data_IF_137145634443
#
_entry.id   IF_137145634443
#
_cell.length_a   1.000
_cell.length_b   1.000
_cell.length_c   1.000
_cell.angle_alpha   90.00
_cell.angle_beta   90.00
_cell.angle_gamma   90.00
#
_symmetry.space_group_name_H-M   'P 1'
#
loop_
_entity.id
_entity.type
_entity.pdbx_description
1 polymer ?
#
# COMPACT_ATOMS: atom_id res chain seq x y z
N UNK A 1 27.49 14.60 -21.84
CA UNK A 1 27.30 13.47 -21.50
C UNK A 1 25.75 12.66 -20.78
N UNK A 2 25.07 11.95 -21.25
CA UNK A 2 23.95 11.76 -21.41
C UNK A 2 24.16 10.25 -20.41
N UNK A 3 23.74 10.63 -19.06
CA UNK A 3 23.26 9.38 -18.63
C UNK A 3 21.89 9.13 -18.02
N UNK A 4 21.63 7.71 -18.30
CA UNK A 4 20.09 7.57 -18.10
C UNK A 4 19.84 6.79 -17.02
N UNK A 5 19.23 7.31 -16.19
CA UNK A 5 19.12 6.47 -15.22
C UNK A 5 17.77 5.54 -15.10
N UNK A 6 18.13 4.13 -14.80
CA UNK A 6 17.06 3.36 -14.33
C UNK A 6 15.94 3.52 -13.10
N UNK A 7 14.53 3.85 -13.48
CA UNK A 7 14.17 4.02 -12.56
C UNK A 7 13.56 3.06 -11.83
N UNK A 8 13.68 1.79 -10.74
CA UNK A 8 12.65 0.90 -10.04
C UNK A 8 13.59 -0.45 -10.18
N UNK A 9 13.78 -0.91 -8.98
CA UNK A 9 14.17 -2.23 -8.49
C UNK A 9 16.12 -2.36 -8.08
N UNK A 10 16.26 -1.77 -6.79
CA UNK A 10 17.55 -2.40 -6.40
C UNK A 10 17.37 -3.09 -5.08
N UNK A 11 17.59 -4.05 -5.10
CA UNK A 11 17.81 -5.02 -3.72
C UNK A 11 19.42 -4.90 -3.27
N UNK A 12 19.82 -3.70 -3.35
CA UNK A 12 21.04 -3.09 -3.34
C UNK A 12 20.80 -2.28 -2.10
N UNK A 13 21.75 -2.98 -1.09
CA UNK A 13 21.90 -1.91 0.17
C UNK A 13 23.18 -1.43 -0.01
N UNK A 14 22.95 0.03 -0.75
CA UNK A 14 24.37 0.74 -0.86
C UNK A 14 23.69 1.88 0.05
N UNK A 15 24.31 1.81 1.24
CA UNK A 15 24.96 2.82 2.13
C UNK A 15 25.21 4.03 1.72
N UNK A 16 24.53 5.10 1.78
CA UNK A 16 24.53 6.43 1.61
C UNK A 16 23.23 7.13 0.50
N UNK A 17 22.03 6.49 0.05
CA UNK A 17 21.05 7.28 -0.07
C UNK A 17 20.35 6.80 0.63
N UNK A 18 19.66 6.95 2.00
CA UNK A 18 18.83 6.96 2.60
C UNK A 18 17.39 7.74 1.94
N UNK A 19 16.39 7.50 1.00
CA UNK A 19 15.38 8.26 0.77
C UNK A 19 14.69 8.60 2.39
N UNK A 20 14.56 10.26 2.07
CA UNK A 20 14.33 10.96 3.14
C UNK A 20 12.62 10.25 3.62
N UNK A 21 12.11 9.76 4.25
CA UNK A 21 11.29 9.29 4.60
C UNK A 21 10.89 10.03 5.90
N UNK A 22 9.20 10.50 5.55
CA UNK A 22 8.76 11.13 6.55
C UNK A 22 7.97 10.02 7.44
N UNK A 23 8.46 10.20 8.94
CA UNK A 23 7.30 9.13 9.65
C UNK A 23 5.38 9.47 9.84
N UNK A 24 4.83 9.19 9.72
CA UNK A 24 3.53 9.68 9.35
C UNK A 24 2.39 9.58 10.87
N UNK A 25 2.21 10.26 11.23
CA UNK A 25 1.31 10.28 12.80
C UNK A 25 -0.59 9.70 12.30
N UNK A 26 -0.99 10.04 13.32
CA UNK A 26 -2.30 9.50 12.78
C UNK A 26 -2.98 10.59 12.23
N UNK A 27 -3.40 11.95 12.54
CA UNK A 27 -3.59 13.16 11.60
C UNK A 27 -3.33 13.00 9.97
N UNK A 28 -2.46 12.54 9.93
CA UNK A 28 -1.43 12.26 8.30
C UNK A 28 -1.75 10.97 7.80
N UNK A 29 -2.08 9.98 8.76
CA UNK A 29 -2.61 8.81 8.01
C UNK A 29 -3.95 8.61 7.86
N UNK A 30 -4.89 9.51 8.77
CA UNK A 30 -6.23 10.12 8.41
C UNK A 30 -6.63 10.66 7.45
N UNK A 31 -5.34 11.02 6.28
CA UNK A 31 -5.42 12.01 5.75
C UNK A 31 -5.14 11.47 3.67
N UNK A 32 -4.81 10.25 4.25
CA UNK A 32 -4.90 9.11 3.62
C UNK A 32 -5.60 7.90 3.33
N UNK A 33 -5.62 7.04 2.34
CA UNK A 33 -5.94 6.06 1.84
C UNK A 33 -4.86 5.11 1.69
N UNK A 34 -4.62 4.03 2.20
CA UNK A 34 -3.30 2.99 1.80
C UNK A 34 -3.64 2.11 1.53
N UNK A 35 -3.17 1.63 -0.17
CA UNK A 35 -3.80 0.77 -1.03
C UNK A 35 -2.44 0.06 -1.34
N UNK A 36 -2.54 -1.48 -1.47
CA UNK A 36 -1.53 -2.51 -1.91
C UNK A 36 -2.64 -3.29 -2.90
N UNK A 37 -1.93 -2.89 -4.72
CA UNK A 37 -1.79 -3.19 -5.50
C UNK A 37 -1.66 -5.14 -5.51
N UNK A 38 -2.17 -6.35 -5.31
CA UNK A 38 -1.39 -7.85 -5.65
C UNK A 38 -2.30 -8.20 -6.53
N UNK A 39 -2.24 -9.76 -7.11
CA UNK A 39 -2.03 -10.47 -7.92
C UNK A 39 -3.22 -11.27 -7.02
N UNK A 40 -4.11 -12.64 -8.13
CA UNK A 40 -5.25 -13.10 -7.52
C UNK A 40 -4.70 -14.13 -6.51
N UNK A 41 -3.34 -14.89 -7.56
CA UNK A 41 -2.85 -15.98 -6.81
C UNK A 41 -2.09 -15.54 -5.16
N UNK A 42 -1.91 -14.64 -5.21
CA UNK A 42 -1.36 -14.04 -4.29
C UNK A 42 -2.25 -14.05 -2.89
N UNK A 43 -3.66 -13.93 -3.13
CA UNK A 43 -5.25 -13.54 -2.16
C UNK A 43 -5.04 -14.21 -0.94
N UNK A 44 -5.60 -15.24 -1.26
CA UNK A 44 -5.44 -16.36 0.11
C UNK A 44 -4.10 -15.97 0.98
N UNK A 45 -2.90 -16.05 0.74
CA UNK A 45 -1.79 -15.87 1.83
C UNK A 45 -1.92 -14.97 2.56
N UNK A 46 -2.09 -13.65 1.47
CA UNK A 46 -2.38 -12.32 1.77
C UNK A 46 -3.38 -11.97 3.14
N UNK A 47 -4.53 -12.31 2.61
CA UNK A 47 -5.69 -12.75 4.00
C UNK A 47 -5.41 -13.19 4.85
N UNK A 48 -4.77 -14.82 4.98
CA UNK A 48 -4.55 -15.36 6.17
C UNK A 48 -3.14 -14.73 7.26
N UNK A 49 -2.30 -14.79 6.60
CA UNK A 49 -1.20 -13.22 7.09
C UNK A 49 -0.84 -12.65 6.70
N UNK A 50 -1.26 -11.52 6.15
CA UNK A 50 -1.14 -10.28 5.95
C UNK A 50 -0.20 -9.72 4.74
N UNK A 51 0.01 -8.40 4.95
CA UNK A 51 0.54 -7.60 3.70
C UNK A 51 1.79 -7.74 4.00
N UNK A 52 3.09 -8.75 3.78
CA UNK A 52 4.24 -9.27 3.86
C UNK A 52 5.33 -7.80 3.49
N UNK A 53 6.79 -7.71 3.68
CA UNK A 53 7.66 -6.75 2.92
C UNK A 53 8.58 -7.28 2.04
N UNK A 54 8.38 -9.12 2.60
CA UNK A 54 8.95 -10.23 1.58
C UNK A 54 10.60 -9.78 1.36
N UNK A 55 11.12 -9.73 0.33
CA UNK A 55 12.35 -9.28 0.16
C UNK A 55 12.84 -7.92 0.42
N UNK A 56 11.89 -7.28 0.50
CA UNK A 56 11.95 -5.57 0.45
C UNK A 56 12.17 -4.94 2.12
N UNK A 57 12.78 -3.97 2.29
CA UNK A 57 12.98 -3.58 3.80
C UNK A 57 11.60 -2.86 4.33
N UNK A 58 10.81 -2.59 3.70
CA UNK A 58 9.31 -2.34 4.04
C UNK A 58 7.84 -2.53 3.09
N UNK A 59 6.95 -3.17 3.64
CA UNK A 59 4.95 -3.11 2.79
C UNK A 59 5.09 -1.83 1.89
N UNK A 60 5.28 -2.14 0.72
CA UNK A 60 4.51 -0.28 -0.40
C UNK A 60 3.21 -1.04 -0.33
N UNK A 61 2.98 0.34 -0.03
CA UNK A 61 1.19 1.03 -0.55
C UNK A 61 1.43 2.26 -1.22
N UNK A 62 0.45 2.19 -2.35
CA UNK A 62 -0.15 3.62 -2.89
C UNK A 62 -0.82 4.38 -1.68
N UNK A 63 -0.18 5.84 -1.54
CA UNK A 63 -1.38 6.91 -0.87
C UNK A 63 -2.12 8.06 -1.88
N UNK A 64 -3.16 7.76 -1.70
CA UNK A 64 -4.43 8.47 -2.20
C UNK A 64 -5.19 9.72 -1.27
N UNK A 65 -4.77 10.71 -1.40
CA UNK A 65 -5.12 11.75 -0.50
C UNK A 65 -6.71 11.47 -0.58
N UNK A 66 -7.78 11.35 0.83
CA UNK A 66 -9.18 11.50 0.69
C UNK A 66 -9.59 12.45 0.06
N UNK A 67 -9.25 13.30 0.30
CA UNK A 67 -9.65 14.86 -0.10
C UNK A 67 -9.74 14.99 -1.97
N UNK A 68 -9.33 14.29 -2.71
CA UNK A 68 -9.11 14.03 -4.11
C UNK A 68 -10.15 12.82 -4.78
N UNK A 69 -10.43 12.11 -3.28
CA UNK A 69 -11.13 10.83 -4.07
C UNK A 69 -12.60 10.72 -3.94
N UNK A 70 -12.98 11.93 -3.13
CA UNK A 70 -14.18 12.05 -2.24
C UNK A 70 -15.07 11.24 -1.01
N UNK A 71 -15.52 10.66 -0.80
CA UNK A 71 -16.27 9.96 0.32
C UNK A 71 -16.51 8.52 -0.10
N UNK A 72 -15.63 7.53 -0.04
CA UNK A 72 -15.18 6.84 -1.00
C UNK A 72 -15.66 5.21 -0.17
N UNK A 73 -16.63 4.69 0.09
CA UNK A 73 -17.27 3.75 0.48
C UNK A 73 -17.45 2.86 -0.58
N UNK A 74 -17.42 3.29 -1.53
CA UNK A 74 -17.67 2.73 -2.72
C UNK A 74 -16.76 2.34 -3.82
N UNK A 75 -15.43 3.60 -3.71
CA UNK A 75 -14.37 3.71 -5.46
C UNK A 75 -14.66 2.61 -5.72
N UNK A 76 -14.34 2.24 -6.93
CA UNK A 76 -14.00 1.86 -8.15
C UNK A 76 -13.05 2.86 -8.32
N UNK A 77 -11.72 2.43 -7.81
CA UNK A 77 -10.20 3.72 -7.73
C UNK A 77 -10.21 3.86 -9.63
N UNK A 78 -9.68 5.06 -9.93
CA UNK A 78 -9.50 5.43 -11.01
C UNK A 78 -8.10 4.67 -11.51
N UNK A 79 -8.48 3.95 -12.65
CA UNK A 79 -7.30 3.27 -12.74
C UNK A 79 -6.09 4.56 -13.15
N UNK A 80 -6.18 5.90 -13.33
CA UNK A 80 -4.98 7.15 -13.54
C UNK A 80 -4.91 7.17 -12.37
N UNK A 81 -5.92 7.28 -11.10
CA UNK A 81 -5.27 7.66 -9.97
C UNK A 81 -4.81 6.62 -9.46
N UNK A 82 -5.12 5.21 -9.72
CA UNK A 82 -3.94 4.26 -9.03
C UNK A 82 -2.56 4.02 -9.64
N UNK A 83 -2.86 4.40 -11.03
CA UNK A 83 -1.48 4.18 -12.16
C UNK A 83 -0.14 5.33 -11.31
N UNK A 84 -1.09 6.64 -11.03
CA UNK A 84 -0.55 8.41 -10.84
C UNK A 84 0.40 7.84 -9.21
N UNK A 85 -0.19 6.47 -8.18
CA UNK A 85 -0.41 6.88 -7.00
C UNK A 85 0.94 5.26 -6.99
N UNK A 86 1.59 4.88 -8.09
CA UNK A 86 2.38 3.70 -7.74
C UNK A 86 1.72 2.58 -8.16
N UNK A 87 0.42 2.11 -8.23
CA UNK A 87 -0.27 0.72 -8.26
C UNK A 87 -0.25 0.37 -9.54
N UNK A 88 0.72 -1.05 -9.75
CA UNK A 88 0.71 -1.74 -11.05
C UNK A 88 -0.50 -1.30 -12.05
N UNK A 89 -0.64 -1.32 -13.04
CA UNK A 89 -1.84 -1.40 -14.16
C UNK A 89 -2.36 -3.00 -14.08
N UNK A 90 -1.60 -4.10 -14.26
CA UNK A 90 -1.47 -5.48 -14.12
C UNK A 90 -2.23 -5.76 -12.88
N UNK A 91 -2.60 -5.19 -11.68
CA UNK A 91 -2.30 -6.11 -10.62
C UNK A 91 -4.29 -6.05 -10.72
N UNK A 92 -4.66 -7.56 -10.08
CA UNK A 92 -6.50 -7.68 -9.79
C UNK A 92 -7.07 -7.49 -8.55
N UNK A 93 -6.30 -7.56 -7.57
CA UNK A 93 -6.73 -6.87 -6.36
C UNK A 93 -6.17 -5.94 -5.58
N UNK A 94 -7.22 -4.93 -5.28
CA UNK A 94 -6.80 -3.70 -3.93
C UNK A 94 -7.01 -4.24 -2.96
N UNK A 95 -6.17 -3.59 -1.77
CA UNK A 95 -6.37 -4.10 -0.22
C UNK A 95 -6.22 -2.96 0.09
N UNK A 96 -7.12 -2.20 0.54
CA UNK A 96 -7.34 -0.71 1.51
C UNK A 96 -6.80 -1.55 3.16
N UNK A 97 -6.25 -0.57 3.46
CA UNK A 97 -5.19 -0.64 5.01
C UNK A 97 -5.71 0.35 5.74
N UNK A 98 -6.46 0.34 6.82
CA UNK A 98 -6.57 1.82 7.86
C UNK A 98 -4.98 1.61 9.00
N UNK A 99 -4.80 2.75 8.09
CA UNK A 99 -3.13 2.61 8.91
C UNK A 99 -3.46 3.18 10.26
N UNK A 100 -4.34 3.66 10.81
CA UNK A 100 -4.62 4.12 12.38
C UNK A 100 -4.84 2.65 13.12
N UNK A 101 -5.62 1.94 12.58
CA UNK A 101 -5.76 0.42 13.23
C UNK A 101 -4.56 -0.04 13.36
N UNK A 102 -3.46 -0.15 12.29
CA UNK A 102 -2.45 -0.82 12.29
C UNK A 102 -1.31 0.22 13.04
N UNK A 103 -1.25 1.29 13.10
CA UNK A 103 -0.41 1.93 14.04
C UNK A 103 -0.86 1.68 15.49
N UNK A 104 -2.01 1.42 16.10
CA UNK A 104 -2.58 1.25 17.30
C UNK A 104 -2.00 -0.35 17.53
N UNK A 105 -1.87 -0.93 16.51
CA UNK A 105 -1.19 -2.58 16.59
C UNK A 105 0.48 -2.62 16.56
N UNK A 106 1.08 -1.38 16.90
CA UNK A 106 2.58 -0.98 16.38
C UNK A 106 3.00 -1.11 14.86
N UNK A 107 2.18 -1.18 13.92
CA UNK A 107 2.99 -0.74 12.31
C UNK A 107 3.45 0.26 12.97
N UNK A 108 4.80 1.29 11.96
CA UNK A 108 5.09 2.08 11.48
C UNK A 108 4.60 2.34 9.86
N UNK A 109 4.47 3.98 9.85
CA UNK A 109 3.98 4.28 8.58
C UNK A 109 5.04 5.16 7.80
N UNK A 110 5.24 5.37 6.97
CA UNK A 110 6.06 6.68 6.29
C UNK A 110 5.73 7.25 4.73
N UNK A 111 5.72 8.10 4.78
CA UNK A 111 5.94 8.63 2.84
C UNK A 111 7.31 9.03 2.57
N UNK A 112 7.35 8.39 1.42
CA UNK A 112 8.87 8.69 0.97
C UNK A 112 8.70 10.01 0.04
N UNK A 113 9.51 10.55 -0.32
CA UNK A 113 9.73 12.08 -1.11
C UNK A 113 8.91 11.98 -2.58
N UNK A 114 8.93 10.59 -3.21
CA UNK A 114 7.86 10.22 -4.27
C UNK A 114 6.54 10.14 -4.00
N UNK A 115 5.80 10.24 -2.76
CA UNK A 115 4.83 9.52 -2.25
C UNK A 115 3.88 8.42 -2.02
N UNK A 116 5.27 7.59 -2.01
CA UNK A 116 4.80 6.54 -1.71
C UNK A 116 4.59 6.14 -0.46
N UNK A 117 3.79 5.39 -0.17
CA UNK A 117 3.73 5.05 1.24
C UNK A 117 4.29 3.46 1.93
N UNK A 118 5.05 3.78 2.94
CA UNK A 118 5.46 2.45 3.22
C UNK A 118 5.80 2.12 4.63
N UNK A 119 5.80 1.06 5.13
CA UNK A 119 5.07 0.37 6.19
C UNK A 119 6.32 -0.60 7.13
N UNK A 120 7.17 -0.35 8.32
CA UNK A 120 7.81 -1.50 8.66
C UNK A 120 6.60 -2.84 8.69
N UNK A 121 5.47 -2.65 8.97
CA UNK A 121 4.88 -3.86 9.58
C UNK A 121 5.15 -4.17 11.17
N UNK A 122 4.77 -5.03 11.48
CA UNK A 122 5.14 -5.66 12.79
C UNK A 122 5.76 -6.62 12.59
N UNK A 123 7.02 -6.51 12.56
CA UNK A 123 8.53 -7.89 12.08
C UNK A 123 8.10 -8.21 10.53
N UNK A 124 7.84 -7.06 9.82
CA UNK A 124 7.67 -7.00 8.77
C UNK A 124 6.30 -7.13 8.02
N UNK A 125 5.27 -7.26 9.02
CA UNK A 125 3.85 -8.03 8.65
C UNK A 125 2.99 -6.72 9.06
N UNK A 126 1.94 -6.11 7.72
CA UNK A 126 0.89 -5.52 8.32
C UNK A 126 -0.36 -6.47 8.36
N UNK A 127 -0.90 -7.03 9.80
CA UNK A 127 -1.66 -7.64 9.56
C UNK A 127 -2.96 -7.31 8.84
N UNK A 128 -3.90 -8.54 8.99
CA UNK A 128 -4.99 -8.59 7.59
C UNK A 128 -6.06 -7.56 8.26
N UNK A 129 -6.27 -7.99 9.92
CA UNK A 129 -6.81 -7.23 10.65
C UNK A 129 -7.09 -6.15 10.85
N UNK A 130 -6.18 -5.23 10.13
CA UNK A 130 -6.08 -3.85 9.80
C UNK A 130 -6.62 -3.54 8.20
N UNK A 131 -6.55 -4.70 7.72
CA UNK A 131 -7.71 -4.20 6.10
C UNK A 131 -9.06 -3.93 6.18
N UNK A 132 -9.45 -2.81 5.62
CA UNK A 132 -10.68 -1.93 5.84
C UNK A 132 -11.98 -3.29 4.66
N UNK A 133 -11.26 -3.34 3.32
CA UNK A 133 -11.41 -3.90 2.40
C UNK A 133 -10.47 -4.74 1.22
N UNK A 134 -11.01 -5.64 0.79
CA UNK A 134 -10.48 -6.03 -0.57
C UNK A 134 -10.99 -5.87 -1.49
N UNK A 135 -10.78 -5.54 -2.89
CA UNK A 135 -11.39 -5.50 -4.16
C UNK A 135 -10.81 -6.47 -5.34
N UNK A 136 -11.50 -6.81 -5.99
CA UNK A 136 -11.04 -7.49 -7.48
C UNK A 136 -11.32 -6.18 -8.59
N UNK A 137 -10.82 -6.04 -8.95
CA UNK A 137 -10.59 -4.66 -10.08
C UNK A 137 -11.45 -5.38 -11.12
N UNK A 138 -11.91 -6.93 -11.66
CA UNK A 138 -12.14 -6.67 -12.92
C UNK A 138 -13.52 -6.79 -13.33
N UNK A 139 -14.14 -6.99 -11.61
CA UNK A 139 -15.51 -7.32 -12.13
C UNK A 139 -16.41 -6.45 -10.60
N UNK A 140 -15.17 -5.83 -9.79
CA UNK A 140 -15.83 -4.93 -8.18
C UNK A 140 -15.91 -6.23 -7.05
N UNK A 141 -15.93 -7.35 -7.29
CA UNK A 141 -16.20 -8.09 -6.45
C UNK A 141 -15.67 -7.43 -5.41
N UNK A 142 -16.03 -8.24 -3.57
CA UNK A 142 -15.67 -7.45 -2.44
C UNK A 142 -14.89 -8.94 -1.88
N UNK A 143 -14.01 -8.67 -1.95
CA UNK A 143 -13.66 -10.27 -0.85
C UNK A 143 -12.76 -10.13 0.08
N UNK A 144 -13.15 -8.69 0.38
CA UNK A 144 -12.85 -8.69 2.47
C UNK A 144 -13.57 -7.37 2.71
N UNK A 145 -14.30 -7.52 4.04
CA UNK A 145 -14.21 -8.98 4.80
C UNK A 145 -15.20 -9.90 3.89
N UNK A 146 -14.35 -11.17 4.13
CA UNK A 146 -15.56 -12.59 4.14
C UNK A 146 -16.93 -12.32 4.37
N UNK A 147 -17.86 -12.19 3.58
CA UNK A 147 -19.41 -12.41 4.10
C UNK A 147 -20.01 -14.17 3.86
N UNK A 148 -19.74 -14.43 5.33
CA UNK A 148 -20.01 -15.65 5.65
C UNK A 148 -21.73 -16.02 5.17
#
# INVERSE_FOLDING_TARGET
EWRIRANQGHSLRLAGVQESMEELDDAACASYHFIHGTYERHWTSIEAEGLKRMNRDHVHMALVRREDSGDTSDLPVDIDLLSRAGIRRGCEILVFVDAIRARAMGCRFYRSANDVGLSDGIEGVVPSTAFVRAVRRRDGAVLYPTIN
#
